data_IF_716906563878
#
_entry.id   IF_716906563878
#
_cell.length_a   1.000
_cell.length_b   1.000
_cell.length_c   1.000
_cell.angle_alpha   90.00
_cell.angle_beta   90.00
_cell.angle_gamma   90.00
#
_symmetry.space_group_name_H-M   'P 1'
#
loop_
_entity.id
_entity.type
_entity.pdbx_description
1 polymer ?
#
# COMPACT_ATOMS: atom_id res chain seq x y z
N UNK A 1 4.02 13.86 11.55
CA UNK A 1 3.44 13.68 12.42
C UNK A 1 3.46 11.93 13.12
N UNK A 2 3.05 11.18 12.66
CA UNK A 2 2.99 9.45 12.40
C UNK A 2 4.20 9.45 12.84
N UNK A 3 5.47 9.57 12.77
CA UNK A 3 6.35 8.92 13.23
C UNK A 3 7.01 9.05 14.74
N UNK A 4 6.50 10.24 14.96
CA UNK A 4 6.84 10.68 16.48
C UNK A 4 5.87 9.93 17.49
N UNK A 5 4.27 10.23 16.72
CA UNK A 5 3.25 9.45 17.72
C UNK A 5 4.09 7.91 18.40
N UNK A 6 4.12 7.18 16.87
CA UNK A 6 4.31 6.05 16.87
C UNK A 6 5.65 5.29 17.92
N UNK A 7 6.88 6.36 17.42
CA UNK A 7 7.30 6.30 18.35
C UNK A 7 7.11 6.38 19.59
N UNK A 8 6.63 7.64 20.64
CA UNK A 8 5.86 7.52 21.22
C UNK A 8 5.27 6.50 22.31
N UNK A 9 3.90 5.76 20.93
CA UNK A 9 3.13 4.97 21.54
C UNK A 9 4.34 3.40 21.65
N UNK A 10 4.97 3.17 21.36
CA UNK A 10 5.75 1.42 21.31
C UNK A 10 6.46 2.05 22.65
N UNK A 11 7.25 3.30 22.50
CA UNK A 11 8.29 3.44 24.04
C UNK A 11 6.97 2.96 25.44
N UNK A 12 6.26 3.30 25.42
CA UNK A 12 4.57 2.98 26.13
C UNK A 12 4.54 1.61 26.19
N UNK A 13 4.03 1.45 25.51
CA UNK A 13 3.82 -0.22 25.23
C UNK A 13 5.20 -1.32 25.98
N UNK A 14 6.56 -0.61 25.26
CA UNK A 14 7.65 -1.47 26.10
C UNK A 14 7.65 -1.26 27.84
N UNK A 15 7.12 -0.01 27.59
CA UNK A 15 7.16 0.57 29.89
C UNK A 15 6.17 -0.72 30.34
N UNK A 16 5.33 -1.11 29.30
CA UNK A 16 4.01 -2.37 30.20
C UNK A 16 4.69 -3.34 29.97
N UNK A 17 5.60 -3.68 29.28
CA UNK A 17 7.12 -5.08 29.38
C UNK A 17 5.71 -5.69 27.74
N UNK A 18 5.55 -4.93 26.85
CA UNK A 18 5.11 -5.44 25.70
C UNK A 18 6.31 -5.77 24.96
N UNK A 19 6.53 -6.90 24.16
CA UNK A 19 8.04 -7.16 23.39
C UNK A 19 7.98 -7.96 22.31
N UNK A 20 8.35 -8.28 21.60
CA UNK A 20 8.46 -8.45 20.20
C UNK A 20 7.21 -9.97 19.87
N UNK A 21 7.57 -10.58 20.42
CA UNK A 21 6.53 -11.88 20.69
C UNK A 21 5.12 -11.48 20.17
N UNK A 22 4.59 -10.32 21.41
CA UNK A 22 3.04 -9.76 21.49
C UNK A 22 2.90 -9.14 19.85
N UNK A 23 3.76 -8.72 19.83
CA UNK A 23 3.69 -7.40 18.40
C UNK A 23 3.42 -8.77 17.39
N UNK A 24 4.41 -9.67 17.12
CA UNK A 24 3.72 -10.82 16.18
C UNK A 24 2.51 -11.25 16.38
N UNK A 25 2.24 -12.03 17.56
CA UNK A 25 1.36 -12.74 17.52
C UNK A 25 -0.33 -11.54 17.18
N UNK A 26 0.07 -10.57 17.85
CA UNK A 26 -1.20 -9.49 17.49
C UNK A 26 -1.26 -9.41 15.85
N UNK A 27 -0.06 -9.34 15.03
CA UNK A 27 0.08 -8.73 13.69
C UNK A 27 -0.88 -10.07 12.91
N UNK A 28 -0.43 -11.35 13.50
CA UNK A 28 -1.12 -12.50 12.95
C UNK A 28 -2.36 -12.87 13.33
N UNK A 29 -2.72 -12.31 13.96
CA UNK A 29 -4.53 -12.17 14.73
C UNK A 29 -5.10 -11.16 13.42
N UNK A 30 -4.64 -10.62 12.65
CA UNK A 30 -5.29 -9.71 11.69
C UNK A 30 -5.46 -10.31 10.62
N UNK A 31 -6.91 -10.29 10.43
CA UNK A 31 -7.27 -11.01 9.22
C UNK A 31 -7.02 -10.72 8.11
N UNK A 32 -6.65 -10.56 6.53
CA UNK A 32 -6.68 -10.44 5.38
C UNK A 32 -7.96 -9.93 4.94
N UNK A 33 -7.91 -9.12 3.86
CA UNK A 33 -8.84 -8.50 3.53
C UNK A 33 -9.74 -9.92 2.63
N UNK A 34 -10.93 -10.38 2.47
CA UNK A 34 -11.31 -11.50 1.59
C UNK A 34 -11.14 -11.49 0.48
N UNK A 35 -10.29 -12.37 -0.24
CA UNK A 35 -10.44 -12.80 -1.81
C UNK A 35 -9.16 -12.19 -1.96
N UNK A 36 -8.02 -11.40 -1.05
CA UNK A 36 -6.94 -10.97 -1.24
C UNK A 36 -5.70 -11.88 -1.32
N UNK A 37 -5.35 -13.05 -0.70
CA UNK A 37 -4.59 -14.13 -1.02
C UNK A 37 -4.68 -14.51 -2.55
N UNK A 38 -5.85 -14.89 -3.05
CA UNK A 38 -6.25 -15.30 -4.55
C UNK A 38 -6.05 -14.43 -5.71
N UNK A 39 -6.42 -13.19 -5.14
CA UNK A 39 -5.88 -11.81 -6.23
C UNK A 39 -4.45 -11.86 -6.21
N UNK A 40 -3.69 -11.54 -4.91
CA UNK A 40 -1.98 -11.51 -4.84
C UNK A 40 -1.52 -12.73 -6.02
N UNK A 41 -1.71 -13.62 -5.55
CA UNK A 41 -1.78 -14.99 -6.55
C UNK A 41 -2.00 -14.63 -8.46
N UNK A 42 -3.00 -14.06 -8.27
CA UNK A 42 -3.37 -14.08 -9.32
C UNK A 42 -2.92 -13.78 -10.51
N UNK A 43 -2.55 -12.09 -9.78
CA UNK A 43 -1.51 -10.66 -10.14
C UNK A 43 -0.39 -11.30 -10.64
N UNK A 44 0.70 -12.34 -9.75
CA UNK A 44 1.64 -12.53 -9.49
C UNK A 44 1.72 -13.53 -10.86
N UNK A 45 0.61 -14.43 -11.11
CA UNK A 45 0.50 -15.54 -12.45
C UNK A 45 0.72 -14.56 -13.91
N UNK A 46 -0.01 -13.42 -13.93
CA UNK A 46 0.03 -12.68 -15.04
C UNK A 46 1.57 -12.51 -15.82
N UNK A 47 1.87 -12.62 -16.89
CA UNK A 47 3.40 -12.37 -17.68
C UNK A 47 3.46 -11.05 -16.86
N UNK A 48 4.90 -11.25 -16.76
CA UNK A 48 5.91 -9.96 -16.24
C UNK A 48 5.23 -8.97 -15.53
N UNK A 49 4.31 -9.51 -14.23
CA UNK A 49 3.95 -8.78 -13.79
C UNK A 49 4.84 -8.61 -12.58
N UNK A 50 4.62 -7.02 -11.90
CA UNK A 50 5.44 -6.81 -10.67
C UNK A 50 4.90 -6.41 -9.74
N UNK A 51 4.38 -6.81 -8.86
CA UNK A 51 4.01 -6.69 -7.21
C UNK A 51 4.98 -5.82 -6.26
N UNK A 52 4.03 -4.68 -6.02
CA UNK A 52 5.15 -4.47 -5.07
C UNK A 52 3.94 -3.62 -3.91
N UNK A 53 4.28 -3.16 -2.77
CA UNK A 53 3.89 -2.56 -1.61
C UNK A 53 4.28 -1.24 -1.18
N UNK A 54 3.75 -0.40 -1.29
CA UNK A 54 3.98 1.00 -1.13
C UNK A 54 3.16 1.41 0.34
N UNK A 55 3.28 1.75 1.76
CA UNK A 55 2.60 1.83 2.47
C UNK A 55 3.74 2.68 3.23
N UNK A 56 2.63 3.19 4.40
CA UNK A 56 3.44 4.40 5.29
C UNK A 56 3.26 3.58 7.02
N UNK A 57 2.72 2.39 6.88
CA UNK A 57 2.72 1.32 7.88
C UNK A 57 4.90 1.00 8.53
N UNK A 58 4.94 0.03 8.49
CA UNK A 58 6.33 -0.72 8.93
C UNK A 58 6.58 -1.63 8.24
N UNK A 59 8.14 -1.72 8.35
CA UNK A 59 8.60 -3.46 7.45
C UNK A 59 8.29 -4.56 8.35
N UNK A 60 8.74 -4.44 10.22
CA UNK A 60 8.25 -5.16 10.84
C UNK A 60 6.63 -5.63 10.94
N UNK A 61 5.74 -5.33 10.87
CA UNK A 61 3.99 -5.28 10.16
C UNK A 61 4.14 -5.89 9.58
N UNK A 62 4.52 -5.22 8.28
CA UNK A 62 4.11 -6.10 6.61
C UNK A 62 4.71 -7.33 6.98
N UNK A 63 6.10 -7.37 6.75
CA UNK A 63 6.77 -8.88 6.73
C UNK A 63 6.08 -9.67 8.13
N UNK A 64 5.89 -9.42 9.05
CA UNK A 64 4.90 -10.29 9.90
C UNK A 64 3.66 -11.09 9.47
N UNK A 65 3.02 -9.74 9.03
CA UNK A 65 1.43 -10.55 7.98
C UNK A 65 1.60 -11.11 6.72
N UNK A 66 2.79 -10.70 6.29
CA UNK A 66 2.95 -11.19 4.60
C UNK A 66 3.57 -12.73 5.04
N UNK A 67 4.62 -13.28 5.73
CA UNK A 67 5.29 -14.38 6.06
C UNK A 67 3.82 -15.63 7.08
N UNK A 68 3.45 -14.55 7.54
CA UNK A 68 2.09 -15.36 8.00
C UNK A 68 1.13 -16.16 7.22
N UNK A 69 0.75 -15.46 6.34
CA UNK A 69 -0.30 -16.02 5.22
C UNK A 69 0.50 -16.23 4.14
N UNK A 70 1.96 -16.84 4.15
CA UNK A 70 2.87 -17.45 3.14
C UNK A 70 2.97 -16.32 1.73
N UNK A 71 2.93 -14.97 2.00
CA UNK A 71 2.42 -14.34 0.72
C UNK A 71 3.75 -13.30 0.02
N UNK A 72 4.91 -13.31 1.44
CA UNK A 72 5.91 -12.70 0.92
C UNK A 72 6.54 -12.34 -0.47
N UNK A 73 6.60 -13.86 -1.25
CA UNK A 73 7.53 -14.14 -1.84
C UNK A 73 7.28 -13.63 -3.49
N UNK A 74 5.76 -13.17 -3.29
CA UNK A 74 5.32 -12.16 -4.42
C UNK A 74 5.37 -11.09 -4.89
N UNK A 75 5.62 -10.49 -3.45
CA UNK A 75 6.37 -8.66 -3.65
C UNK A 75 7.57 -9.06 -4.39
N UNK A 76 7.95 -7.93 -5.19
CA UNK A 76 9.46 -7.62 -5.93
C UNK A 76 10.09 -7.09 -5.10
N UNK A 77 9.43 -5.72 -4.30
CA UNK A 77 10.05 -4.90 -2.97
C UNK A 77 8.71 -4.18 -2.69
N UNK A 78 8.97 -3.91 -1.18
CA UNK A 78 8.45 -3.48 0.12
C UNK A 78 8.81 -2.17 0.03
N UNK A 79 8.23 -0.62 -0.13
CA UNK A 79 8.51 0.19 0.12
C UNK A 79 7.74 1.14 1.43
N UNK A 80 8.33 0.86 2.48
CA UNK A 80 7.66 1.17 3.63
C UNK A 80 8.92 1.76 5.10
N UNK A 81 8.06 2.14 6.35
CA UNK A 81 9.23 2.87 7.10
C UNK A 81 9.98 1.37 7.55
N UNK A 82 11.13 1.62 7.92
CA UNK A 82 12.10 1.10 8.31
C UNK A 82 11.97 0.86 9.96
N UNK A 83 11.80 -0.41 10.15
CA UNK A 83 11.57 -0.40 11.68
C UNK A 83 12.52 -2.26 12.09
N UNK A 84 12.94 -1.90 13.36
CA UNK A 84 13.22 -3.00 13.74
C UNK A 84 13.59 -3.25 15.03
N UNK A 85 13.54 -4.08 15.92
CA UNK A 85 13.51 -4.20 17.43
C UNK A 85 15.17 -3.99 17.81
N UNK A 86 15.40 -3.28 19.01
CA UNK A 86 16.54 -2.89 19.38
C UNK A 86 17.03 -3.51 20.22
N UNK A 87 17.97 -4.45 20.46
CA UNK A 87 19.05 -5.33 20.63
C UNK A 87 18.86 -5.21 22.08
N UNK A 88 19.50 -4.34 22.77
CA UNK A 88 19.64 -3.91 24.15
C UNK A 88 17.86 -4.15 24.93
N UNK A 89 16.95 -3.29 24.73
CA UNK A 89 15.54 -3.70 25.08
C UNK A 89 14.46 -4.12 24.48
N UNK A 90 14.98 -4.51 23.49
CA UNK A 90 13.95 -5.29 22.60
C UNK A 90 13.15 -4.27 22.27
N UNK A 91 12.69 -2.96 22.56
CA UNK A 91 11.78 -2.09 22.03
C UNK A 91 11.61 -1.92 20.68
N UNK A 92 10.37 -1.91 19.84
CA UNK A 92 10.49 -1.57 18.60
C UNK A 92 10.75 -0.07 18.09
N UNK A 93 11.71 -0.20 17.49
CA UNK A 93 12.17 0.91 16.68
C UNK A 93 11.47 1.01 15.35
N UNK A 94 10.82 2.29 15.06
CA UNK A 94 10.27 3.18 13.71
C UNK A 94 11.16 3.72 13.35
N UNK A 95 11.68 3.53 11.84
CA UNK A 95 12.13 5.06 11.31
C UNK A 95 11.75 5.51 10.10
N UNK A 96 11.62 7.10 10.24
CA UNK A 96 10.67 7.60 8.59
C UNK A 96 11.47 7.13 7.59
N UNK A 97 10.68 6.71 6.51
CA UNK A 97 10.76 6.50 5.34
C UNK A 97 12.08 7.31 4.59
N UNK A 98 11.93 8.31 4.56
CA UNK A 98 12.50 9.41 3.82
C UNK A 98 11.64 10.76 3.61
N UNK A 99 12.47 11.68 2.89
CA UNK A 99 12.29 12.79 2.80
C UNK A 99 11.11 12.61 1.50
N UNK A 100 9.97 13.56 1.18
CA UNK A 100 9.68 13.44 -0.05
C UNK A 100 9.53 14.82 -0.61
N UNK A 101 9.27 15.78 -1.33
CA UNK A 101 9.11 16.88 -2.11
C UNK A 101 7.34 17.04 -2.63
N UNK A 102 6.66 16.43 -2.20
CA UNK A 102 5.35 16.80 -2.75
C UNK A 102 4.77 17.14 -1.62
N UNK A 103 4.23 18.50 -1.99
CA UNK A 103 3.38 19.56 -1.30
C UNK A 103 1.51 19.06 -0.38
N UNK A 104 1.36 17.99 -1.14
CA UNK A 104 0.04 17.57 -0.79
C UNK A 104 0.29 16.12 0.26
N UNK A 105 1.52 15.57 0.19
CA UNK A 105 1.67 14.51 0.89
C UNK A 105 2.34 14.79 2.15
N UNK A 106 2.09 13.82 3.22
CA UNK A 106 2.69 13.65 4.75
C UNK A 106 4.51 14.06 4.23
N UNK A 107 5.26 14.55 5.29
CA UNK A 107 6.75 14.51 5.23
C UNK A 107 7.07 13.46 5.48
N UNK A 108 6.67 12.37 5.88
CA UNK A 108 7.23 11.16 5.61
C UNK A 108 7.36 10.27 4.21
N UNK A 109 6.12 9.78 3.77
CA UNK A 109 6.01 8.89 2.39
C UNK A 109 5.11 9.83 1.11
N UNK A 110 5.50 10.24 -0.03
CA UNK A 110 4.88 10.30 -0.97
C UNK A 110 4.66 8.78 -1.82
N UNK A 111 3.41 8.08 -1.83
CA UNK A 111 3.84 7.04 -2.46
C UNK A 111 3.18 7.24 -4.23
N UNK A 112 3.08 8.62 -4.63
CA UNK A 112 3.37 8.41 -6.01
C UNK A 112 4.85 8.63 -6.34
N UNK A 113 5.70 9.63 -5.46
CA UNK A 113 7.18 9.61 -5.67
C UNK A 113 7.50 8.01 -6.06
N UNK A 114 7.83 7.53 -5.39
CA UNK A 114 7.88 5.82 -4.94
C UNK A 114 7.81 5.35 -6.36
N UNK A 115 6.26 5.25 -6.95
CA UNK A 115 5.57 4.23 -7.74
C UNK A 115 6.35 4.93 -9.07
N UNK A 116 6.34 6.63 -9.30
CA UNK A 116 6.93 7.22 -10.52
C UNK A 116 8.58 6.57 -10.22
N UNK A 117 9.51 6.75 -9.44
CA UNK A 117 10.68 6.42 -9.18
C UNK A 117 11.00 4.72 -9.65
N UNK A 118 10.17 4.26 -9.07
CA UNK A 118 10.22 2.73 -9.33
C UNK A 118 10.15 2.37 -10.49
N UNK A 119 8.90 3.36 -11.40
CA UNK A 119 8.85 3.09 -12.58
C UNK A 119 9.97 3.53 -13.71
N UNK A 120 10.94 4.55 -13.49
CA UNK A 120 11.55 4.92 -14.13
C UNK A 120 12.77 3.82 -14.08
N UNK A 121 13.36 3.07 -12.53
CA UNK A 121 14.41 2.67 -12.53
C UNK A 121 14.51 0.86 -13.33
N UNK A 122 12.81 0.59 -13.04
CA UNK A 122 12.75 -1.23 -13.54
C UNK A 122 12.41 -1.12 -14.87
N UNK A 123 11.70 -0.05 -15.61
CA UNK A 123 11.02 -0.38 -17.07
C UNK A 123 11.85 1.15 -17.85
N UNK A 124 11.74 0.43 -19.33
CA UNK A 124 12.69 1.54 -20.48
C UNK A 124 11.44 1.44 -21.02
N UNK A 125 10.20 1.59 -20.92
CA UNK A 125 9.23 1.97 -21.26
C UNK A 125 7.75 1.75 -20.64
N UNK A 126 6.83 2.79 -20.88
CA UNK A 126 5.86 2.79 -20.19
C UNK A 126 5.22 1.82 -19.87
N UNK A 127 5.05 1.06 -18.71
CA UNK A 127 3.57 -0.08 -18.35
C UNK A 127 2.48 0.27 -17.83
N UNK A 128 1.33 -0.79 -18.26
CA UNK A 128 0.34 -0.45 -17.53
C UNK A 128 0.43 -0.54 -15.68
N UNK A 129 0.06 0.24 -15.15
CA UNK A 129 -0.16 -0.15 -13.78
C UNK A 129 -1.80 0.03 -13.42
N UNK A 130 -1.80 -1.01 -12.20
CA UNK A 130 -2.77 -1.64 -11.40
C UNK A 130 -2.40 -0.74 -9.68
N UNK A 131 -3.23 0.08 -9.38
CA UNK A 131 -3.37 0.66 -8.22
C UNK A 131 -4.42 0.14 -7.03
N UNK A 132 -3.75 -0.33 -6.16
CA UNK A 132 -4.91 -0.39 -5.06
C UNK A 132 -5.17 -0.40 -3.83
N UNK A 133 -5.91 0.88 -3.36
CA UNK A 133 -5.74 1.49 -2.33
C UNK A 133 -6.88 1.73 -1.41
N UNK A 134 -7.17 2.45 -0.37
CA UNK A 134 -8.02 2.83 0.68
C UNK A 134 -7.90 4.40 1.38
N UNK A 135 -7.02 4.54 1.66
CA UNK A 135 -6.92 5.67 2.79
C UNK A 135 -6.39 6.83 1.64
N UNK A 136 -6.38 8.01 2.57
CA UNK A 136 -6.14 9.42 2.23
C UNK A 136 -4.83 9.50 1.83
N UNK A 137 -3.67 9.14 2.20
CA UNK A 137 -2.48 8.97 1.07
C UNK A 137 -2.47 8.48 -0.50
N UNK A 138 -3.68 7.47 -0.21
CA UNK A 138 -3.66 6.64 -2.00
C UNK A 138 -4.20 7.54 -3.04
N UNK A 139 -4.64 8.72 -2.38
CA UNK A 139 -5.47 9.99 -3.18
C UNK A 139 -4.36 10.53 -4.41
N UNK A 140 -3.25 11.01 -3.37
CA UNK A 140 -2.25 11.36 -4.60
C UNK A 140 -1.43 10.66 -5.79
N UNK A 141 -1.13 9.63 -5.55
CA UNK A 141 -0.85 8.78 -6.61
C UNK A 141 -1.65 8.27 -7.53
N UNK A 142 -2.74 8.18 -7.06
CA UNK A 142 -4.31 7.62 -7.97
C UNK A 142 -4.21 8.63 -9.28
N UNK A 143 -4.37 9.95 -8.84
CA UNK A 143 -4.45 11.32 -9.65
C UNK A 143 -3.34 11.05 -10.37
N UNK A 144 -1.73 10.66 -10.15
CA UNK A 144 -0.91 11.50 -11.24
C UNK A 144 -0.59 9.79 -12.48
N UNK A 145 -1.76 8.62 -11.67
CA UNK A 145 -2.12 7.14 -12.97
C UNK A 145 -2.77 7.71 -14.46
N UNK A 146 -2.53 7.54 -15.52
CA UNK A 146 -3.17 7.70 -16.92
C UNK A 146 -3.85 6.75 -17.16
N UNK A 147 -4.14 7.55 -18.98
CA UNK A 147 -5.34 6.67 -19.41
C UNK A 147 -4.36 5.12 -20.01
N UNK A 148 -5.23 3.80 -19.29
CA UNK A 148 -4.54 2.63 -19.41
C UNK A 148 -4.62 2.17 -18.00
N UNK A 149 -3.98 2.99 -17.31
CA UNK A 149 -3.65 2.40 -15.89
C UNK A 149 -5.54 2.19 -15.36
N UNK A 150 -5.15 1.45 -13.82
CA UNK A 150 -6.03 1.16 -13.27
C UNK A 150 -6.59 1.33 -11.57
N UNK A 151 -6.77 2.56 -11.42
CA UNK A 151 -7.73 2.98 -10.14
C UNK A 151 -8.53 2.37 -8.91
N UNK A 152 -7.99 1.14 -8.32
CA UNK A 152 -9.00 0.70 -7.53
C UNK A 152 -9.13 1.40 -5.85
N UNK A 153 -10.53 1.53 -5.65
CA UNK A 153 -10.25 2.37 -4.76
C UNK A 153 -11.59 1.42 -3.85
N UNK A 154 -10.95 1.06 -2.07
CA UNK A 154 -11.84 0.63 -1.61
C UNK A 154 -13.25 1.16 -1.33
N UNK A 155 -14.67 0.48 -1.29
CA UNK A 155 -15.58 0.99 -1.33
C UNK A 155 -16.08 1.56 -0.22
N UNK A 156 -16.62 3.46 0.07
CA UNK A 156 -17.00 3.40 1.71
C UNK A 156 -15.32 4.04 2.40
N UNK A 157 -14.47 3.49 1.74
CA UNK A 157 -13.10 4.29 2.42
C UNK A 157 -12.70 5.61 1.77
N UNK A 158 -11.45 6.01 2.86
CA UNK A 158 -11.24 7.57 2.71
C UNK A 158 -11.01 7.86 0.91
N UNK A 159 -10.27 6.93 0.29
CA UNK A 159 -9.49 7.67 -0.77
C UNK A 159 -11.09 7.24 -1.90
N UNK A 160 -11.70 6.37 -1.89
CA UNK A 160 -13.23 6.49 -2.75
C UNK A 160 -13.88 7.92 -2.37
N UNK A 161 -13.86 7.91 -0.91
CA UNK A 161 -14.99 9.18 -0.97
C UNK A 161 -14.17 10.28 -1.50
N UNK A 162 -12.54 10.96 -1.42
CA UNK A 162 -12.37 11.79 -1.49
C UNK A 162 -12.06 12.14 -3.14
N UNK A 163 -11.88 10.92 -3.86
CA UNK A 163 -11.80 10.63 -5.35
C UNK A 163 -13.23 11.36 -5.82
N UNK A 164 -14.75 10.83 -5.63
CA UNK A 164 -15.74 11.07 -5.56
C UNK A 164 -16.07 13.00 -5.72
N UNK A 165 -15.55 13.15 -4.36
CA UNK A 165 -15.51 14.40 -4.19
C UNK A 165 -14.88 15.78 -4.87
N UNK A 166 -13.62 15.13 -5.58
CA UNK A 166 -12.72 15.96 -6.21
C UNK A 166 -13.38 16.50 -7.43
N UNK A 167 -13.90 14.70 -8.51
CA UNK A 167 -15.34 15.21 -9.44
C UNK A 167 -16.17 15.90 -9.28
N UNK A 168 -16.91 15.65 -8.13
CA UNK A 168 -17.96 16.48 -7.86
C UNK A 168 -17.52 17.78 -7.75
N UNK A 169 -16.82 17.93 -6.99
CA UNK A 169 -16.46 19.91 -6.62
C UNK A 169 -15.92 20.81 -7.38
N UNK A 170 -14.41 20.28 -7.72
CA UNK A 170 -13.85 20.22 -8.79
C UNK A 170 -13.58 20.24 -10.45
N UNK A 171 -14.53 19.10 -10.78
CA UNK A 171 -14.79 18.68 -11.75
C UNK A 171 -13.52 17.69 -12.44
N UNK A 172 -12.73 17.53 -11.36
CA UNK A 172 -11.39 16.77 -11.11
C UNK A 172 -11.53 15.45 -11.27
N UNK A 173 -11.54 14.84 -13.02
CA UNK A 173 -11.53 13.16 -12.77
C UNK A 173 -10.37 12.67 -13.15
N UNK A 174 -10.16 11.42 -12.78
CA UNK A 174 -9.02 10.46 -13.05
C UNK A 174 -8.88 10.32 -14.50
N UNK A 175 -7.44 10.35 -15.01
CA UNK A 175 -7.02 10.44 -16.27
C UNK A 175 -7.22 8.51 -16.34
N UNK A 176 -7.10 7.36 -15.31
CA UNK A 176 -6.67 6.29 -15.17
C UNK A 176 -8.66 6.16 -15.15
N UNK A 177 -8.56 4.78 -15.57
CA UNK A 177 -9.76 3.65 -14.90
C UNK A 177 -10.14 3.61 -13.60
N UNK A 178 -11.03 3.81 -13.16
CA UNK A 178 -11.63 3.76 -11.94
C UNK A 178 -12.19 2.15 -11.40
N UNK A 179 -12.40 1.99 -11.07
CA UNK A 179 -13.51 0.63 -9.92
C UNK A 179 -13.41 0.85 -8.41
N UNK A 180 -14.22 0.34 -7.84
CA UNK A 180 -14.55 0.30 -6.40
C UNK A 180 -14.99 -0.70 -6.09
N UNK A 181 -13.98 -1.49 -4.74
CA UNK A 181 -14.13 -2.91 -4.50
C UNK A 181 -14.48 -3.22 -2.88
N UNK A 182 -14.83 -4.16 -2.34
CA UNK A 182 -15.45 -4.64 -1.03
C UNK A 182 -13.88 -5.87 -0.89
N UNK A 183 -13.75 -6.69 -1.70
CA UNK A 183 -13.02 -7.64 -1.60
C UNK A 183 -12.23 -7.90 -2.91
N UNK A 184 -11.19 -8.93 -2.93
CA UNK A 184 -10.13 -8.78 -3.55
C UNK A 184 -11.13 -10.04 -4.87
N UNK A 185 -11.96 -10.48 -5.27
CA UNK A 185 -12.51 -11.14 -5.89
C UNK A 185 -13.11 -10.21 -7.05
N UNK A 186 -13.76 -9.48 -6.55
CA UNK A 186 -14.07 -8.58 -7.35
C UNK A 186 -13.23 -7.27 -8.13
N UNK A 187 -11.99 -7.20 -7.67
CA UNK A 187 -11.01 -6.61 -8.23
C UNK A 187 -10.06 -7.79 -9.65
N UNK A 188 -9.95 -9.10 -9.20
CA UNK A 188 -9.72 -9.70 -10.26
C UNK A 188 -11.04 -9.79 -11.26
N UNK A 189 -12.31 -10.11 -10.62
CA UNK A 189 -13.12 -10.26 -11.94
C UNK A 189 -12.83 -8.90 -12.51
N UNK A 190 -13.01 -8.16 -12.12
CA UNK A 190 -13.03 -6.46 -13.38
C UNK A 190 -11.93 -6.62 -13.98
N UNK A 191 -10.70 -6.69 -13.52
CA UNK A 191 -9.26 -6.92 -14.23
C UNK A 191 -9.52 -8.07 -15.60
N UNK A 192 -10.27 -8.91 -15.18
CA UNK A 192 -10.33 -10.53 -16.41
C UNK A 192 -11.29 -9.90 -17.41
N UNK A 193 -12.32 -8.98 -16.99
CA UNK A 193 -13.69 -8.85 -17.46
C UNK A 193 -13.40 -7.35 -18.80
N UNK A 194 -12.54 -6.38 -17.80
CA UNK A 194 -12.42 -4.94 -18.27
C UNK A 194 -11.50 -4.39 -19.07
N UNK A 195 -10.29 -4.47 -17.96
CA UNK A 195 -8.62 -4.13 -17.85
C UNK A 195 -8.21 -4.95 -18.66
N UNK A 196 -7.77 -6.32 -18.77
CA UNK A 196 -6.62 -7.15 -19.56
C UNK A 196 -7.50 -6.73 -20.96
N UNK A 197 -8.67 -7.19 -21.12
CA UNK A 197 -8.88 -7.32 -22.33
C UNK A 197 -8.18 -5.87 -23.24
N UNK A 198 -7.92 -5.19 -22.58
CA UNK A 198 -7.39 -3.98 -23.41
C UNK A 198 -5.76 -4.13 -24.04
N UNK A 199 -5.30 -4.74 -23.98
CA UNK A 199 -4.23 -5.15 -23.92
C UNK A 199 -3.54 -6.55 -24.40
#
# INVERSE_FOLDING_TARGET
WHSHLEKFCFRQLHKYNIKENDYIKNMQEIPLTNGFSHLIEYLYSLPNSHLIIVSDSNLVFINTILKHYHLHHYFKDIFTNPAYYNKDDQCLIIEQYGQQTCSTCPSNMCKREIIEKYLRTKFSTSIPVLFIGDGHNDVCPANSLKKGDLVCARSGYRMAKELKQQEELYKKKLDANFFQWNDGKQIEDYIKDNWLKKF
#
